data_IF_409835045360
#
_entry.id   IF_409835045360
#
_cell.length_a   1.000
_cell.length_b   1.000
_cell.length_c   1.000
_cell.angle_alpha   90.00
_cell.angle_beta   90.00
_cell.angle_gamma   90.00
#
_symmetry.space_group_name_H-M   'P 1'
#
loop_
_entity.id
_entity.type
_entity.pdbx_description
1 polymer ?
#
# COMPACT_ATOMS: atom_id res chain seq x y z
N UNK A 1 -8.35 -23.73 -7.22
CA UNK A 1 -8.52 -23.15 -8.17
C UNK A 1 -8.84 -23.76 -9.78
N UNK A 2 -9.85 -23.56 -10.33
CA UNK A 2 -10.98 -24.45 -11.09
C UNK A 2 -9.55 -24.92 -12.13
N UNK A 3 -8.66 -26.04 -11.96
CA UNK A 3 -7.48 -26.13 -12.43
C UNK A 3 -6.36 -25.14 -12.82
N UNK A 4 -6.71 -23.68 -12.62
CA UNK A 4 -6.00 -22.91 -12.77
C UNK A 4 -4.48 -22.33 -12.13
N UNK A 5 -3.37 -22.54 -12.45
CA UNK A 5 -1.77 -22.27 -11.76
C UNK A 5 -1.30 -20.97 -12.32
N UNK A 6 -0.95 -20.26 -11.34
CA UNK A 6 -0.24 -18.84 -11.65
C UNK A 6 1.20 -19.19 -11.86
N UNK A 7 1.78 -19.00 -12.81
CA UNK A 7 2.85 -18.78 -13.27
C UNK A 7 3.87 -17.65 -13.04
N UNK A 8 5.25 -17.64 -13.31
CA UNK A 8 5.37 -16.52 -13.15
C UNK A 8 6.21 -15.28 -13.95
N UNK A 9 6.17 -16.06 -15.01
CA UNK A 9 6.45 -15.19 -16.21
C UNK A 9 5.23 -15.23 -17.46
N UNK A 10 5.62 -14.41 -18.56
CA UNK A 10 4.48 -13.94 -19.60
C UNK A 10 4.46 -15.29 -20.62
N UNK A 11 5.90 -15.90 -20.62
CA UNK A 11 5.77 -16.93 -21.84
C UNK A 11 5.47 -18.57 -21.27
N UNK A 12 4.95 -18.35 -19.87
CA UNK A 12 4.50 -19.78 -19.59
C UNK A 12 3.27 -19.77 -19.43
N UNK A 13 2.39 -18.16 -19.38
CA UNK A 13 0.72 -18.11 -19.09
C UNK A 13 0.28 -18.35 -20.69
N UNK A 14 -0.87 -19.27 -20.21
CA UNK A 14 -2.23 -18.95 -20.92
C UNK A 14 -2.84 -18.15 -21.37
N UNK A 15 -2.91 -17.14 -20.23
CA UNK A 15 -3.69 -15.91 -19.89
C UNK A 15 -2.92 -14.56 -19.17
N UNK A 16 -2.55 -13.37 -19.83
CA UNK A 16 -2.19 -12.81 -18.32
C UNK A 16 -3.51 -11.48 -18.04
N UNK A 17 -3.17 -11.30 -16.71
CA UNK A 17 -4.66 -10.39 -16.27
C UNK A 17 -3.40 -9.72 -15.34
N UNK A 18 -3.94 -8.16 -16.13
CA UNK A 18 -3.05 -7.14 -15.32
C UNK A 18 -4.57 -6.59 -14.40
N UNK A 19 -3.45 -5.81 -13.21
CA UNK A 19 -4.44 -4.83 -12.66
C UNK A 19 -4.03 -3.88 -12.42
N UNK A 20 -4.92 -3.05 -12.74
CA UNK A 20 -4.51 -1.07 -13.08
C UNK A 20 -5.11 -0.16 -11.63
N UNK A 21 -4.20 0.91 -11.69
CA UNK A 21 -4.52 2.06 -11.12
C UNK A 21 -5.20 2.81 -11.98
N UNK A 22 -6.43 3.70 -11.64
CA UNK A 22 -7.12 4.60 -12.27
C UNK A 22 -6.88 5.63 -11.29
N UNK A 23 -5.93 6.35 -11.13
CA UNK A 23 -6.22 7.53 -10.16
C UNK A 23 -5.10 8.78 -10.48
N UNK A 24 -4.32 7.69 -10.09
CA UNK A 24 -2.86 9.06 -9.99
C UNK A 24 -2.37 8.77 -11.49
N UNK A 25 -1.97 10.05 -12.21
CA UNK A 25 -1.55 10.00 -13.42
C UNK A 25 -0.29 9.02 -14.36
N UNK A 26 0.65 9.28 -13.39
CA UNK A 26 1.95 8.53 -13.55
C UNK A 26 1.84 6.99 -12.99
N UNK A 27 0.72 6.34 -12.14
CA UNK A 27 0.33 4.96 -12.16
C UNK A 27 -0.48 5.08 -13.05
N UNK A 28 -1.23 5.45 -14.29
CA UNK A 28 -2.65 5.12 -15.08
C UNK A 28 -1.83 4.88 -15.82
N UNK A 29 -0.17 5.52 -16.77
CA UNK A 29 0.52 5.89 -17.67
C UNK A 29 1.72 4.41 -17.33
N UNK A 30 2.05 4.11 -16.26
CA UNK A 30 2.60 3.12 -16.16
C UNK A 30 1.83 1.78 -15.96
N UNK A 31 0.99 1.96 -15.94
CA UNK A 31 -0.56 0.38 -16.24
C UNK A 31 -0.95 0.71 -17.44
N UNK A 32 -0.93 1.24 -18.08
CA UNK A 32 -0.94 1.31 -19.75
C UNK A 32 0.41 0.60 -20.63
N UNK A 33 1.38 1.20 -19.97
CA UNK A 33 2.60 0.46 -20.30
C UNK A 33 2.98 -1.18 -20.00
N UNK A 34 2.42 -1.54 -19.00
CA UNK A 34 2.39 -2.98 -18.45
C UNK A 34 1.29 -3.48 -19.18
N UNK A 35 0.46 -3.43 -20.01
CA UNK A 35 -0.94 -3.72 -20.69
C UNK A 35 -0.07 -4.04 -21.87
N UNK A 36 0.62 -2.94 -22.31
CA UNK A 36 1.32 -2.82 -24.24
C UNK A 36 2.50 -4.26 -23.60
N UNK A 37 3.42 -3.77 -22.72
CA UNK A 37 3.93 -5.16 -22.30
C UNK A 37 3.75 -6.82 -22.20
N UNK A 38 2.50 -6.98 -21.58
CA UNK A 38 1.84 -7.79 -21.42
C UNK A 38 1.04 -8.40 -22.50
N UNK A 39 1.38 -7.45 -23.55
CA UNK A 39 0.29 -8.28 -24.76
C UNK A 39 1.24 -8.35 -25.61
N UNK A 40 2.65 -7.63 -25.95
CA UNK A 40 4.05 -7.74 -26.52
C UNK A 40 4.15 -9.36 -26.29
N UNK A 41 4.37 -9.55 -25.30
CA UNK A 41 5.35 -10.86 -24.29
C UNK A 41 4.32 -12.01 -25.02
N UNK A 42 2.76 -11.96 -24.38
CA UNK A 42 2.08 -13.10 -24.27
C UNK A 42 0.93 -13.15 -25.29
N UNK A 43 0.26 -12.00 -25.99
CA UNK A 43 -0.69 -11.53 -26.68
C UNK A 43 -2.22 -11.88 -26.00
N UNK A 44 -2.49 -12.20 -25.05
CA UNK A 44 -3.60 -12.63 -24.53
C UNK A 44 -3.93 -11.81 -23.06
N UNK A 45 -4.63 -11.12 -22.93
CA UNK A 45 -4.42 -10.04 -21.78
C UNK A 45 -5.90 -9.87 -21.66
N UNK A 46 -5.79 -9.37 -20.21
CA UNK A 46 -7.35 -9.20 -19.44
C UNK A 46 -6.92 -8.20 -18.45
N UNK A 47 -7.34 -7.36 -18.65
CA UNK A 47 -7.69 -6.02 -17.86
C UNK A 47 -8.41 -5.71 -16.57
N UNK A 48 -7.86 -5.42 -15.68
CA UNK A 48 -9.16 -5.34 -14.11
C UNK A 48 -8.36 -4.01 -13.34
N UNK A 49 -8.80 -3.95 -12.70
CA UNK A 49 -8.96 -2.41 -11.42
C UNK A 49 -9.49 -1.14 -11.52
N UNK A 50 -9.02 -0.36 -11.32
CA UNK A 50 -9.44 0.88 -11.52
C UNK A 50 -9.79 1.65 -12.37
N UNK A 51 -8.63 1.33 -13.39
CA UNK A 51 -8.81 2.20 -14.67
C UNK A 51 -10.08 1.80 -15.37
N UNK A 52 -10.40 0.42 -15.30
CA UNK A 52 -11.80 -0.55 -16.19
C UNK A 52 -13.11 0.07 -15.98
N UNK A 53 -12.70 1.56 -14.99
CA UNK A 53 -14.39 2.21 -15.33
C UNK A 53 -14.13 3.21 -16.57
N UNK A 54 -13.13 3.32 -17.20
CA UNK A 54 -12.97 3.66 -18.36
C UNK A 54 -12.74 3.25 -19.19
N UNK A 55 -13.16 1.80 -19.94
CA UNK A 55 -12.56 1.21 -20.81
C UNK A 55 -12.71 1.42 -22.53
N UNK A 56 -13.06 2.46 -22.30
CA UNK A 56 -12.86 3.83 -24.10
C UNK A 56 -11.29 3.52 -24.31
N UNK A 57 -10.73 4.38 -22.82
CA UNK A 57 -9.40 4.72 -23.22
C UNK A 57 -8.73 3.44 -23.11
N UNK A 58 -8.80 2.59 -22.19
CA UNK A 58 -7.78 1.16 -22.01
C UNK A 58 -7.85 0.85 -23.32
N UNK A 59 -9.10 0.80 -24.53
CA UNK A 59 -9.49 -0.18 -26.04
C UNK A 59 -8.86 1.30 -26.72
N UNK A 60 -9.11 2.40 -26.26
CA UNK A 60 -8.09 3.12 -27.43
C UNK A 60 -6.67 2.86 -27.48
N UNK A 61 -5.96 2.83 -26.85
CA UNK A 61 -4.92 2.62 -26.63
C UNK A 61 -4.21 1.19 -27.10
N UNK A 62 -4.92 0.21 -26.62
CA UNK A 62 -4.80 -1.37 -26.91
C UNK A 62 -5.84 -2.00 -27.19
N UNK A 63 -6.01 -1.86 -28.57
CA UNK A 63 -7.65 -2.35 -28.68
C UNK A 63 -7.87 -4.28 -28.56
N UNK A 64 -6.58 -4.58 -28.69
CA UNK A 64 -5.83 -6.19 -28.14
C UNK A 64 -6.44 -7.24 -27.28
N UNK A 65 -6.62 -6.39 -26.03
CA UNK A 65 -7.30 -6.57 -24.61
C UNK A 65 -8.44 -7.68 -24.90
N UNK A 66 -8.51 -8.26 -24.45
CA UNK A 66 -9.94 -9.23 -24.65
C UNK A 66 -10.59 -8.69 -23.55
N UNK A 67 -10.41 -8.74 -22.34
CA UNK A 67 -11.58 -7.80 -21.28
C UNK A 67 -11.28 -7.15 -20.55
N UNK A 68 -12.46 -6.24 -20.41
CA UNK A 68 -11.91 -4.76 -19.26
C UNK A 68 -12.85 -5.17 -18.15
N UNK A 69 -12.04 -4.91 -17.05
CA UNK A 69 -13.31 -5.28 -15.65
C UNK A 69 -12.84 -3.89 -14.75
N UNK A 70 -14.39 -3.24 -14.11
CA UNK A 70 -13.58 -2.60 -13.16
C UNK A 70 -13.73 -3.06 -12.09
N UNK A 71 -13.48 -2.40 -10.55
CA UNK A 71 -12.92 -2.58 -9.39
C UNK A 71 -14.17 -3.60 -9.06
N UNK A 72 -13.41 -4.59 -7.90
CA UNK A 72 -14.64 -5.52 -7.26
C UNK A 72 -15.10 -6.24 -8.31
N UNK A 73 -15.35 -6.65 -9.36
CA UNK A 73 -16.11 -7.23 -10.49
C UNK A 73 -15.15 -8.75 -10.33
N UNK A 74 -14.65 -9.38 -9.32
CA UNK A 74 -14.05 -10.44 -8.98
C UNK A 74 -14.75 -12.07 -9.29
N UNK A 75 -16.14 -12.02 -10.14
CA UNK A 75 -16.55 -12.42 -10.90
C UNK A 75 -16.86 -12.40 -12.37
N UNK A 76 -16.42 -11.00 -12.71
CA UNK A 76 -16.47 -10.59 -14.22
C UNK A 76 -14.97 -11.12 -14.52
N UNK A 77 -13.94 -10.87 -13.48
CA UNK A 77 -12.45 -11.22 -14.28
C UNK A 77 -12.49 -12.74 -14.49
N UNK A 78 -13.41 -13.48 -13.27
CA UNK A 78 -13.36 -15.12 -13.61
C UNK A 78 -13.87 -15.43 -14.92
N UNK A 79 -15.29 -15.26 -14.97
CA UNK A 79 -15.63 -15.18 -16.02
C UNK A 79 -14.95 -14.73 -17.54
N UNK A 80 -14.31 -13.69 -17.30
CA UNK A 80 -13.52 -13.55 -18.56
C UNK A 80 -12.29 -14.60 -18.77
N UNK A 81 -11.51 -14.57 -17.48
CA UNK A 81 -10.51 -16.32 -17.91
C UNK A 81 -11.05 -17.44 -18.31
N UNK A 82 -12.78 -17.19 -18.10
CA UNK A 82 -13.15 -18.61 -18.19
C UNK A 82 -13.68 -18.38 -20.14
N UNK A 83 -13.84 -17.86 -20.25
CA UNK A 83 -13.88 -17.18 -21.95
C UNK A 83 -12.80 -17.58 -22.70
N UNK A 84 -11.61 -17.23 -22.26
CA UNK A 84 -10.40 -17.33 -23.14
C UNK A 84 -9.67 -18.82 -22.58
N UNK A 85 -9.99 -19.39 -21.23
CA UNK A 85 -9.29 -20.58 -20.99
C UNK A 85 -10.25 -21.35 -20.09
N UNK A 86 -11.35 -22.18 -21.20
CA UNK A 86 -12.08 -22.83 -20.50
C UNK A 86 -12.09 -23.81 -19.02
N UNK A 87 -12.37 -23.97 -18.13
CA UNK A 87 -11.92 -24.27 -16.78
C UNK A 87 -11.79 -26.24 -17.00
N UNK A 88 -11.05 -26.80 -16.44
CA UNK A 88 -10.70 -27.96 -16.99
C UNK A 88 -12.21 -28.41 -15.98
N UNK A 89 -13.16 -29.69 -17.00
CA UNK A 89 -14.16 -29.73 -16.95
C UNK A 89 -13.96 -31.63 -15.77
N UNK A 90 -12.71 -31.85 -15.75
CA UNK A 90 -12.53 -33.03 -14.41
C UNK A 90 -11.86 -32.23 -13.11
N UNK A 91 -12.66 -30.92 -12.69
CA UNK A 91 -12.02 -30.52 -11.38
C UNK A 91 -13.19 -30.85 -10.55
N UNK A 92 -12.54 -30.99 -9.32
CA UNK A 92 -13.40 -31.75 -8.02
C UNK A 92 -13.28 -30.84 -7.07
N UNK A 93 -13.65 -30.16 -6.57
CA UNK A 93 -13.94 -28.99 -5.47
C UNK A 93 -13.37 -29.64 -4.54
N UNK A 94 -13.91 -30.87 -4.22
CA UNK A 94 -13.01 -32.05 -2.77
C UNK A 94 -11.97 -32.15 -2.78
N UNK A 95 -11.46 -31.97 -3.97
CA UNK A 95 -9.81 -32.67 -4.31
C UNK A 95 -8.97 -31.10 -4.48
N UNK A 96 -9.11 -30.27 -5.41
CA UNK A 96 -8.75 -29.39 -5.83
C UNK A 96 -8.37 -27.66 -4.75
N UNK A 97 -8.66 -28.51 -3.72
CA UNK A 97 -8.47 -27.16 -2.77
C UNK A 97 -8.17 -25.94 -2.69
N UNK A 98 -8.72 -24.94 -2.61
CA UNK A 98 -7.59 -23.77 -2.43
C UNK A 98 -7.75 -23.54 -1.08
N UNK A 99 -5.92 -23.11 -0.80
CA UNK A 99 -5.45 -23.21 0.51
C UNK A 99 -6.25 -22.38 1.66
N UNK A 100 -6.75 -22.60 2.94
CA UNK A 100 -7.62 -21.47 3.70
C UNK A 100 -7.49 -20.34 3.52
N UNK A 101 -5.84 -19.97 3.75
CA UNK A 101 -5.32 -18.50 3.19
C UNK A 101 -5.97 -18.19 2.02
N UNK A 102 -5.91 -18.68 1.18
CA UNK A 102 -6.17 -18.06 -0.30
C UNK A 102 -4.99 -18.69 -1.02
N UNK A 103 -4.68 -17.71 -1.98
CA UNK A 103 -3.24 -17.54 -3.12
C UNK A 103 -3.05 -16.32 -2.66
N UNK A 104 -1.33 -16.58 -2.83
CA UNK A 104 -1.38 -15.54 -2.56
C UNK A 104 0.20 -15.02 -3.46
N UNK A 105 0.30 -13.49 -3.99
CA UNK A 105 1.99 -12.69 -4.82
C UNK A 105 2.27 -12.40 -4.41
N UNK A 106 2.33 -11.96 -3.15
CA UNK A 106 3.42 -11.79 -2.24
C UNK A 106 4.61 -12.65 -1.89
N UNK A 107 5.59 -11.88 -1.47
CA UNK A 107 6.98 -12.67 -0.84
C UNK A 107 5.98 -13.80 0.12
N UNK A 108 6.59 -14.55 0.62
CA UNK A 108 6.10 -15.00 1.85
C UNK A 108 6.26 -15.25 2.83
N UNK A 109 6.81 -14.30 3.34
CA UNK A 109 6.94 -13.49 4.38
C UNK A 109 6.42 -12.40 4.85
N UNK A 110 5.47 -11.53 4.35
CA UNK A 110 4.71 -10.74 4.56
C UNK A 110 3.27 -10.70 4.07
N UNK A 111 2.76 -9.98 4.20
CA UNK A 111 0.88 -10.25 3.72
C UNK A 111 0.03 -8.83 3.59
N UNK A 112 -0.78 -8.23 3.03
CA UNK A 112 -1.63 -7.48 3.23
C UNK A 112 -2.99 -7.82 3.26
N UNK A 113 -3.43 -7.38 4.49
CA UNK A 113 -4.61 -7.67 4.99
C UNK A 113 -5.78 -6.46 4.89
N UNK A 114 -6.66 -6.67 3.91
CA UNK A 114 -7.72 -5.51 3.60
C UNK A 114 -8.71 -5.79 4.47
N UNK A 115 -9.24 -4.51 5.54
CA UNK A 115 -10.15 -4.44 6.46
C UNK A 115 -11.54 -4.18 6.13
N UNK A 116 -11.21 -2.79 5.00
CA UNK A 116 -12.60 -2.19 4.42
C UNK A 116 -12.25 -1.88 2.74
N UNK A 117 -13.42 -1.94 2.26
CA UNK A 117 -13.11 -0.57 1.19
C UNK A 117 -14.37 0.15 1.10
N UNK A 118 -13.80 1.52 0.11
CA UNK A 118 -14.53 3.00 -0.22
C UNK A 118 -14.37 3.68 0.87
N UNK A 119 -15.02 4.91 0.97
CA UNK A 119 -14.68 6.05 1.68
C UNK A 119 -15.55 6.96 1.97
N UNK A 120 -15.45 7.66 3.42
CA UNK A 120 -16.62 8.63 3.74
C UNK A 120 -16.58 9.38 3.59
N UNK A 121 -14.87 10.17 3.24
CA UNK A 121 -14.43 11.87 3.59
C UNK A 121 -14.82 11.99 2.04
N UNK A 122 -14.40 13.50 2.05
CA UNK A 122 -15.13 14.56 1.35
C UNK A 122 -14.13 15.43 0.79
N UNK A 123 -12.74 14.69 0.45
CA UNK A 123 -11.43 15.26 0.50
C UNK A 123 -11.33 15.95 -1.39
N UNK A 124 -11.61 17.45 -0.93
CA UNK A 124 -11.52 18.20 -2.48
C UNK A 124 -11.25 17.68 -3.55
N UNK A 125 -9.98 17.14 -3.68
CA UNK A 125 -8.69 16.03 -4.70
C UNK A 125 -9.61 14.51 -4.74
N UNK A 126 -9.95 14.00 -4.25
CA UNK A 126 -10.42 12.74 -4.58
C UNK A 126 -12.16 12.55 -4.61
N UNK A 127 -12.33 11.11 -5.88
CA UNK A 127 -13.41 10.85 -6.19
C UNK A 127 -13.65 9.20 -5.67
N UNK A 128 -12.46 8.94 -4.75
CA UNK A 128 -12.78 7.71 -4.19
C UNK A 128 -14.58 6.94 -3.80
N UNK A 129 -14.87 8.16 -3.15
CA UNK A 129 -15.78 8.03 -2.85
C UNK A 129 -17.15 7.60 -3.84
N UNK A 130 -17.20 7.83 -4.79
CA UNK A 130 -17.93 7.52 -6.32
C UNK A 130 -17.41 6.85 -6.99
N UNK A 131 -16.03 6.47 -6.93
CA UNK A 131 -15.61 5.39 -7.33
C UNK A 131 -15.40 4.24 -6.78
N UNK A 132 -15.30 4.24 -6.07
CA UNK A 132 -15.20 2.61 -4.82
C UNK A 132 -16.49 3.03 -3.82
N UNK A 133 -17.05 3.79 -3.68
CA UNK A 133 -18.39 3.70 -3.35
C UNK A 133 -17.69 4.09 -1.58
N UNK A 134 -19.34 4.43 -0.74
CA UNK A 134 -18.94 4.93 0.90
C UNK A 134 -18.14 3.99 1.32
N UNK A 135 -17.62 3.57 2.60
CA UNK A 135 -16.90 3.06 3.37
C UNK A 135 -18.15 1.65 3.93
N UNK A 136 -17.51 0.32 3.08
CA UNK A 136 -18.03 -0.72 4.09
C UNK A 136 -16.84 -1.55 4.77
N UNK A 137 -16.74 -1.69 5.52
CA UNK A 137 -15.99 -2.74 6.73
C UNK A 137 -16.09 -4.08 6.62
N UNK A 138 -15.25 -4.76 6.86
CA UNK A 138 -15.13 -6.32 6.90
C UNK A 138 -15.56 -6.82 8.25
N UNK A 139 -16.40 -7.65 8.73
CA UNK A 139 -16.86 -8.18 10.41
C UNK A 139 -15.33 -8.25 11.00
N UNK A 140 -14.87 -8.22 12.01
CA UNK A 140 -13.38 -8.34 12.92
C UNK A 140 -13.59 -9.77 13.03
N UNK A 141 -14.18 -10.72 12.92
CA UNK A 141 -13.77 -12.44 13.90
C UNK A 141 -13.60 -12.69 12.25
N UNK A 142 -13.98 -12.07 10.69
CA UNK A 142 -13.74 -12.70 9.45
C UNK A 142 -12.06 -12.11 9.32
N UNK A 143 -12.10 -10.88 9.67
CA UNK A 143 -10.28 -10.14 9.19
C UNK A 143 -9.42 -11.28 10.54
N UNK A 144 -10.01 -11.25 11.82
CA UNK A 144 -8.86 -12.14 12.43
C UNK A 144 -8.75 -13.22 12.16
N UNK A 145 -9.58 -14.32 11.56
CA UNK A 145 -9.26 -15.52 10.98
C UNK A 145 -8.61 -15.69 9.96
N UNK A 146 -8.51 -14.45 8.72
CA UNK A 146 -7.53 -14.77 8.13
C UNK A 146 -6.15 -13.99 8.52
N UNK A 147 -5.62 -12.89 8.75
CA UNK A 147 -4.81 -12.93 9.71
C UNK A 147 -4.13 -14.04 10.79
N UNK A 148 -5.04 -14.81 11.34
CA UNK A 148 -4.24 -16.08 11.78
C UNK A 148 -4.37 -17.20 10.82
N UNK A 149 -4.44 -17.24 10.49
CA UNK A 149 -4.35 -18.17 8.57
C UNK A 149 -3.05 -17.87 7.97
N UNK A 150 -2.76 -16.65 7.83
CA UNK A 150 -1.73 -15.85 6.81
C UNK A 150 -0.66 -15.87 8.13
N UNK A 151 -0.59 -15.55 9.27
CA UNK A 151 0.28 -16.23 10.57
C UNK A 151 1.04 -17.64 10.56
N UNK A 152 -0.19 -18.39 10.56
CA UNK A 152 0.01 -19.77 10.24
C UNK A 152 0.91 -20.74 8.96
N UNK A 153 0.75 -19.39 8.07
CA UNK A 153 1.25 -19.90 6.57
C UNK A 153 2.59 -19.49 6.58
N UNK A 154 2.86 -19.12 7.73
CA UNK A 154 4.65 -18.50 7.76
C UNK A 154 4.54 -17.28 7.44
N UNK A 155 3.24 -16.37 7.87
CA UNK A 155 3.97 -14.56 7.25
C UNK A 155 4.29 -14.13 8.41
N UNK A 156 5.51 -13.34 8.74
CA UNK A 156 5.96 -12.60 10.08
C UNK A 156 5.67 -10.91 9.74
N UNK A 157 4.75 -10.39 8.98
CA UNK A 157 4.35 -8.81 8.51
C UNK A 157 2.97 -8.85 8.14
N UNK A 158 2.40 -8.01 8.76
CA UNK A 158 0.89 -7.79 8.03
C UNK A 158 0.78 -6.54 7.79
N UNK A 159 0.03 -6.38 6.76
CA UNK A 159 0.28 -4.63 6.06
C UNK A 159 -1.49 -4.60 6.41
N UNK A 160 -2.00 -4.06 7.17
CA UNK A 160 -3.30 -3.20 7.36
C UNK A 160 -3.28 -2.62 6.23
N UNK A 161 -4.20 -2.48 5.19
CA UNK A 161 -4.81 -1.95 4.34
C UNK A 161 -6.18 -1.39 3.82
N UNK A 162 -6.52 0.08 3.78
CA UNK A 162 -7.55 0.25 3.07
C UNK A 162 -7.52 1.67 2.63
N UNK A 163 -9.09 2.31 1.99
CA UNK A 163 -8.49 4.02 1.90
C UNK A 163 -8.85 4.68 2.67
N UNK A 164 -9.20 4.69 4.37
CA UNK A 164 -8.86 4.68 5.34
C UNK A 164 -9.36 3.99 6.17
N UNK A 165 -7.90 3.45 7.20
CA UNK A 165 -8.12 2.23 8.24
C UNK A 165 -8.32 3.51 9.55
N UNK A 166 -8.71 4.39 9.94
CA UNK A 166 -8.61 4.75 11.08
C UNK A 166 -10.53 4.79 10.58
N UNK A 167 -11.15 4.51 10.30
CA UNK A 167 -12.59 4.89 10.29
C UNK A 167 -12.93 3.23 10.14
N UNK A 168 -12.34 2.35 10.34
CA UNK A 168 -12.68 0.93 10.41
C UNK A 168 -14.01 0.71 11.09
N UNK A 169 -14.90 0.26 10.87
CA UNK A 169 -15.93 -0.48 11.71
C UNK A 169 -17.38 0.69 11.86
N UNK A 170 -17.03 1.81 11.42
CA UNK A 170 -17.78 3.41 11.81
C UNK A 170 -19.29 2.82 11.19
N UNK A 171 -19.22 2.29 9.79
CA UNK A 171 -20.43 2.07 8.94
C UNK A 171 -21.17 0.74 10.05
N UNK A 172 -20.62 -0.08 10.61
CA UNK A 172 -21.30 -1.01 11.33
C UNK A 172 -21.57 -0.59 12.71
N UNK A 173 -21.56 0.79 13.51
CA UNK A 173 -21.48 1.10 14.46
C UNK A 173 -20.60 0.28 15.27
N UNK A 174 -19.57 -0.18 15.53
CA UNK A 174 -18.76 -0.97 15.96
C UNK A 174 -18.99 -2.64 16.57
N UNK A 175 -19.97 -3.01 15.37
CA UNK A 175 -20.97 -4.21 15.74
C UNK A 175 -19.70 -5.42 16.30
N UNK A 176 -20.04 -5.40 17.86
CA UNK A 176 -19.09 -6.70 18.05
C UNK A 176 -19.56 -8.36 17.66
N UNK A 177 -17.98 -8.83 17.19
CA UNK A 177 -18.27 -10.41 16.66
C UNK A 177 -17.23 -11.24 17.63
N UNK A 178 -17.23 -12.34 17.04
CA UNK A 178 -16.50 -13.30 17.82
C UNK A 178 -15.26 -13.97 17.12
N UNK A 179 -14.36 -14.11 17.88
CA UNK A 179 -12.97 -14.59 17.06
C UNK A 179 -12.28 -15.42 18.29
N UNK A 180 -12.26 -16.72 17.99
CA UNK A 180 -11.67 -17.89 19.23
C UNK A 180 -12.28 -17.50 20.51
N UNK A 181 -13.67 -17.44 20.57
CA UNK A 181 -14.66 -17.48 21.25
C UNK A 181 -14.33 -16.17 22.09
N UNK A 182 -13.40 -15.48 21.66
CA UNK A 182 -13.43 -14.04 22.54
C UNK A 182 -14.54 -12.85 22.05
N UNK A 183 -15.37 -12.06 22.54
CA UNK A 183 -16.31 -10.84 22.09
C UNK A 183 -14.96 -9.74 21.44
N UNK A 184 -15.26 -9.34 20.19
CA UNK A 184 -14.19 -8.06 19.63
C UNK A 184 -15.05 -7.44 19.28
N UNK A 185 -14.68 -6.24 19.38
CA UNK A 185 -15.60 -5.02 18.56
C UNK A 185 -15.16 -4.95 17.13
N UNK A 186 -15.68 -4.41 16.12
CA UNK A 186 -15.42 -4.07 14.90
C UNK A 186 -14.96 -2.92 14.90
N UNK A 187 -13.35 -2.79 15.44
CA UNK A 187 -12.87 -1.56 15.38
C UNK A 187 -11.82 -1.39 15.53
N UNK A 188 -10.64 -0.48 15.13
CA UNK A 188 -9.45 -0.07 14.77
C UNK A 188 -8.56 -0.50 16.08
N UNK A 189 -8.97 -0.04 16.96
CA UNK A 189 -8.43 -0.36 18.74
C UNK A 189 -8.19 -1.88 18.89
N UNK A 190 -9.37 -2.42 18.66
CA UNK A 190 -9.88 -3.98 19.14
C UNK A 190 -8.66 -4.61 18.27
N UNK A 191 -9.25 -4.39 17.02
CA UNK A 191 -8.46 -5.06 16.14
C UNK A 191 -6.72 -5.12 16.49
N UNK A 192 -6.42 -4.21 16.34
CA UNK A 192 -4.65 -4.14 16.69
C UNK A 192 -4.41 -4.48 17.95
N UNK A 193 -5.37 -4.47 19.19
CA UNK A 193 -5.35 -5.37 20.24
C UNK A 193 -4.62 -6.24 20.10
N UNK A 194 -5.51 -7.44 18.73
CA UNK A 194 -5.70 -8.90 18.44
C UNK A 194 -4.33 -9.09 17.92
N UNK A 195 -4.37 -8.27 16.71
CA UNK A 195 -3.40 -8.65 15.81
C UNK A 195 -1.94 -8.48 16.75
N UNK A 196 -1.68 -7.66 17.68
CA UNK A 196 -0.41 -7.61 18.58
C UNK A 196 -0.22 -8.83 19.25
N UNK A 197 -1.34 -9.62 19.26
CA UNK A 197 -1.07 -10.49 19.80
C UNK A 197 -0.40 -11.50 19.40
N UNK A 198 -0.48 -11.75 18.26
CA UNK A 198 0.10 -12.45 17.04
C UNK A 198 1.35 -13.50 16.74
N UNK A 199 2.41 -12.29 17.50
CA UNK A 199 3.96 -12.44 17.35
C UNK A 199 5.04 -11.83 16.42
N UNK A 200 3.37 -11.61 15.26
CA UNK A 200 4.50 -10.86 13.82
C UNK A 200 4.35 -9.37 14.05
N UNK A 201 4.82 -8.61 12.69
CA UNK A 201 4.65 -6.99 12.53
C UNK A 201 3.29 -7.05 11.84
N UNK A 202 2.64 -6.26 12.75
CA UNK A 202 1.53 -5.73 12.45
C UNK A 202 1.22 -3.90 11.87
N UNK A 203 1.13 -3.67 10.55
CA UNK A 203 1.83 -2.32 9.87
C UNK A 203 0.52 -1.95 9.49
N UNK A 204 0.26 -0.45 9.92
CA UNK A 204 -1.01 0.16 9.61
C UNK A 204 -0.59 1.17 8.26
N UNK A 205 -1.84 1.21 7.34
CA UNK A 205 -1.50 2.08 6.37
C UNK A 205 -2.45 2.84 6.10
N UNK A 206 -2.41 4.14 5.19
CA UNK A 206 -3.64 4.41 5.28
C UNK A 206 -4.64 5.07 6.30
N UNK A 207 -3.86 5.60 7.72
CA UNK A 207 -4.68 6.71 8.76
C UNK A 207 -4.76 7.92 7.96
N UNK A 208 -5.83 8.49 8.36
CA UNK A 208 -6.48 9.85 7.87
C UNK A 208 -6.16 10.54 9.03
N UNK A 209 -5.85 11.73 8.80
CA UNK A 209 -5.55 12.82 9.94
C UNK A 209 -6.85 14.15 9.75
N UNK A 210 -7.80 13.30 10.49
CA UNK A 210 -8.79 14.16 10.92
C UNK A 210 -8.58 15.61 10.66
N UNK A 211 -9.34 16.81 9.95
CA UNK A 211 -9.20 18.32 10.46
C UNK A 211 -9.27 19.01 11.70
N UNK A 212 -10.32 18.10 12.60
CA UNK A 212 -10.50 18.60 13.90
C UNK A 212 -9.26 18.30 15.02
N UNK A 213 -8.01 17.99 14.47
CA UNK A 213 -7.43 17.37 15.24
C UNK A 213 -5.53 18.63 14.65
N UNK A 214 -5.22 18.90 15.88
CA UNK A 214 -3.86 19.58 16.09
C UNK A 214 -2.70 18.49 16.10
N UNK A 215 -2.30 17.87 14.61
CA UNK A 215 -1.52 17.30 14.27
C UNK A 215 -0.35 17.41 14.52
N UNK A 216 0.77 18.39 15.06
CA UNK A 216 1.70 18.66 15.40
C UNK A 216 1.73 18.25 16.93
N UNK A 217 0.83 18.58 17.62
CA UNK A 217 0.72 18.73 18.61
C UNK A 217 0.61 17.17 19.33
N UNK A 218 -0.26 16.29 18.41
CA UNK A 218 -0.16 15.18 18.58
C UNK A 218 0.80 14.43 18.10
N UNK A 219 1.65 14.38 16.96
CA UNK A 219 3.07 13.75 16.84
C UNK A 219 4.23 14.01 17.58
N UNK A 220 3.92 15.21 18.58
CA UNK A 220 4.59 15.73 19.76
C UNK A 220 4.26 14.54 20.82
N UNK A 221 3.16 14.22 21.00
CA UNK A 221 2.81 13.45 22.25
C UNK A 221 2.57 11.95 21.98
N UNK A 222 2.62 11.78 20.75
CA UNK A 222 3.12 10.25 20.69
C UNK A 222 4.74 9.79 20.54
N UNK A 223 5.83 10.98 20.17
CA UNK A 223 7.11 10.45 20.24
C UNK A 223 7.04 10.38 22.06
N UNK A 224 6.83 11.38 22.21
CA UNK A 224 6.88 11.19 24.43
C UNK A 224 6.30 9.62 24.62
N UNK A 225 5.85 9.54 24.35
CA UNK A 225 5.65 7.74 24.70
C UNK A 225 6.45 7.13 23.81
N UNK A 226 6.46 6.70 22.73
CA UNK A 226 7.38 6.40 21.43
C UNK A 226 8.18 6.96 20.60
N UNK A 227 9.59 7.30 21.33
CA UNK A 227 10.38 7.68 20.76
C UNK A 227 10.98 7.48 19.00
N UNK A 228 11.09 6.02 19.29
CA UNK A 228 11.59 5.77 18.26
C UNK A 228 10.41 5.35 17.40
N UNK A 229 8.99 5.83 17.12
CA UNK A 229 7.80 5.84 16.09
C UNK A 229 8.17 6.60 15.14
N UNK A 230 8.04 5.95 13.83
CA UNK A 230 8.24 5.99 12.76
C UNK A 230 6.59 6.51 12.31
N UNK A 231 6.68 7.74 11.49
CA UNK A 231 5.78 8.49 10.74
C UNK A 231 5.98 8.52 9.23
N UNK A 232 4.74 7.81 8.50
CA UNK A 232 5.09 8.56 7.27
C UNK A 232 3.51 9.42 6.76
N UNK A 233 4.19 10.46 6.05
CA UNK A 233 3.07 11.45 5.03
C UNK A 233 2.73 11.28 3.67
N UNK A 234 1.54 11.89 3.18
CA UNK A 234 1.94 12.26 1.34
C UNK A 234 1.38 13.25 1.63
N UNK A 235 2.16 14.26 1.01
CA UNK A 235 1.41 15.84 0.78
C UNK A 235 1.46 16.26 -0.97
N UNK A 236 0.58 17.00 -0.79
CA UNK A 236 -0.16 17.55 -2.97
C UNK A 236 0.53 19.02 -2.51
N UNK A 237 1.68 19.25 -3.70
CA UNK A 237 1.42 20.79 -3.77
C UNK A 237 1.35 21.51 -4.64
N UNK A 238 1.02 22.64 -5.15
CA UNK A 238 0.44 23.20 -6.45
C UNK A 238 -0.95 23.05 -6.54
N UNK A 239 -1.98 22.88 -5.36
CA UNK A 239 -3.55 22.20 -5.30
C UNK A 239 -3.76 24.10 -5.52
N UNK A 240 -5.27 24.22 -6.65
CA UNK A 240 -5.97 25.28 -6.93
C UNK A 240 -5.96 26.44 -5.40
N UNK A 241 -5.18 27.13 -5.88
CA UNK A 241 -5.38 28.41 -4.84
C UNK A 241 -4.04 28.48 -4.04
N UNK A 242 -3.40 27.77 -4.12
CA UNK A 242 -1.95 27.52 -3.26
C UNK A 242 -1.12 28.49 -3.19
N UNK A 243 -1.05 29.32 -2.55
CA UNK A 243 0.22 30.87 -2.51
C UNK A 243 1.24 30.57 -1.92
N UNK A 244 2.82 30.88 -2.05
CA UNK A 244 3.83 30.95 -1.83
C UNK A 244 3.93 30.78 0.18
N UNK A 245 2.77 31.74 0.50
CA UNK A 245 2.64 31.50 1.72
C UNK A 245 2.46 30.27 2.19
N UNK A 246 1.57 30.04 1.67
CA UNK A 246 0.73 28.68 2.38
C UNK A 246 2.12 27.52 1.67
N UNK A 247 2.83 27.50 0.71
CA UNK A 247 3.94 26.94 0.77
C UNK A 247 4.86 26.85 1.58
N UNK A 248 5.26 27.81 1.71
CA UNK A 248 6.28 28.05 3.07
C UNK A 248 5.63 27.83 4.78
N UNK A 249 4.75 27.96 5.08
CA UNK A 249 3.98 27.11 6.11
C UNK A 249 4.23 26.03 6.25
N UNK A 250 3.91 24.93 5.19
CA UNK A 250 4.34 23.71 4.77
C UNK A 250 5.48 23.36 4.79
N UNK A 251 6.62 24.06 4.40
CA UNK A 251 7.93 23.57 5.14
C UNK A 251 8.06 24.25 6.20
N UNK A 252 7.68 24.92 6.99
CA UNK A 252 8.24 25.41 8.22
C UNK A 252 7.36 24.03 9.30
N UNK A 253 5.80 24.00 8.72
CA UNK A 253 5.10 22.64 9.37
C UNK A 253 5.91 21.57 9.14
N UNK A 254 6.52 20.85 8.48
CA UNK A 254 7.50 19.61 8.02
C UNK A 254 8.95 19.81 8.74
N UNK A 255 9.01 21.10 9.02
CA UNK A 255 10.61 21.52 10.13
C UNK A 255 10.02 20.82 11.71
N UNK A 256 9.35 21.54 11.86
CA UNK A 256 8.69 21.05 13.43
C UNK A 256 7.94 19.44 13.49
N UNK A 257 7.08 18.91 12.61
CA UNK A 257 6.68 17.61 12.52
C UNK A 257 8.43 16.62 12.49
N UNK A 258 8.87 17.22 11.86
CA UNK A 258 10.24 15.85 11.78
C UNK A 258 10.12 14.91 11.02
N UNK A 259 9.01 14.43 10.32
CA UNK A 259 8.29 13.07 9.90
C UNK A 259 10.07 12.24 9.03
N UNK A 260 9.51 11.25 9.24
CA UNK A 260 10.58 10.09 8.82
C UNK A 260 10.79 9.89 7.17
N UNK A 261 9.56 9.91 6.64
CA UNK A 261 9.06 9.45 5.27
C UNK A 261 8.39 10.05 5.05
N UNK A 262 8.10 11.23 4.29
CA UNK A 262 7.28 11.56 3.48
C UNK A 262 7.26 11.68 1.49
N UNK A 263 5.89 11.50 1.42
CA UNK A 263 5.65 11.89 -0.44
C UNK A 263 5.01 12.87 -0.37
N UNK A 264 5.79 13.47 -1.74
CA UNK A 264 4.76 14.48 -2.57
C UNK A 264 4.35 14.21 -3.88
N UNK A 265 3.39 14.94 -4.24
CA UNK A 265 2.87 14.74 -5.37
C UNK A 265 2.40 16.01 -6.21
N UNK A 266 2.49 16.85 -7.31
CA UNK A 266 2.10 17.40 -7.66
C UNK A 266 0.60 17.75 -7.78
N UNK A 267 -0.42 18.37 -7.34
CA UNK A 267 -1.57 18.57 -7.98
C UNK A 267 -1.98 17.77 -9.26
N UNK A 268 -2.97 17.04 -9.59
CA UNK A 268 -3.31 16.91 -10.68
C UNK A 268 -5.18 16.79 -10.86
N UNK A 269 -5.49 17.59 -11.71
CA UNK A 269 -7.10 17.63 -11.70
C UNK A 269 -7.80 16.34 -11.90
N UNK A 270 -8.57 16.02 -11.32
CA UNK A 270 -9.81 14.83 -11.49
C UNK A 270 -10.87 14.94 -11.95
N UNK A 271 -11.20 14.47 -12.95
CA UNK A 271 -12.91 14.37 -13.59
C UNK A 271 -13.80 14.10 -12.36
N UNK A 272 -14.45 14.99 -12.32
CA UNK A 272 -15.66 14.77 -11.04
C UNK A 272 -14.92 15.06 -9.55
N UNK A 273 -13.66 15.83 -9.23
CA UNK A 273 -13.43 16.08 -7.77
C UNK A 273 -13.76 17.57 -7.83
N UNK A 274 -14.03 17.36 -6.51
CA UNK A 274 -14.60 18.54 -6.04
C UNK A 274 -13.90 20.16 -5.85
N UNK A 275 -12.90 19.49 -6.18
CA UNK A 275 -11.77 20.75 -6.57
C UNK A 275 -12.32 21.62 -7.96
N UNK A 276 -12.86 21.08 -8.95
CA UNK A 276 -12.77 21.39 -10.24
C UNK A 276 -13.99 22.32 -10.09
N UNK A 277 -15.06 22.27 -8.63
CA UNK A 277 -15.98 22.87 -8.86
C UNK A 277 -15.65 24.61 -7.70
N UNK A 278 -14.79 24.40 -7.60
CA UNK A 278 -14.18 25.75 -6.23
C UNK A 278 -13.69 26.76 -6.78
N UNK A 279 -14.22 26.80 -8.66
CA UNK A 279 -13.42 28.25 -8.80
C UNK A 279 -12.08 28.96 -8.35
N UNK A 280 -11.07 28.22 -7.79
CA UNK A 280 -9.97 28.08 -7.64
C UNK A 280 -9.12 28.34 -8.77
N UNK A 281 -8.14 29.31 -8.35
CA UNK A 281 -6.93 29.50 -9.73
C UNK A 281 -5.73 28.43 -9.50
N UNK A 282 -6.04 27.61 -10.61
CA UNK A 282 -4.98 26.82 -10.78
C UNK A 282 -3.40 27.82 -11.33
N UNK A 283 -2.56 26.77 -10.31
CA UNK A 283 -1.38 26.69 -10.28
C UNK A 283 -0.32 26.75 -11.61
N UNK A 284 0.64 27.03 -12.06
CA UNK A 284 0.81 26.62 -13.39
C UNK A 284 2.24 25.40 -13.12
N UNK A 285 1.98 25.01 -13.91
CA UNK A 285 3.34 23.50 -13.55
C UNK A 285 4.51 24.04 -13.27
N UNK A 286 5.37 24.98 -13.73
CA UNK A 286 6.23 25.53 -13.66
C UNK A 286 6.34 25.78 -12.12
N UNK A 287 5.49 25.86 -11.44
CA UNK A 287 5.35 26.62 -10.03
C UNK A 287 5.14 25.70 -9.20
N UNK A 288 4.52 24.64 -9.95
CA UNK A 288 4.30 22.98 -8.82
C UNK A 288 5.74 22.37 -9.03
N UNK A 289 6.01 22.49 -10.38
CA UNK A 289 7.40 22.07 -10.37
C UNK A 289 8.88 22.38 -9.37
N UNK A 290 9.06 23.94 -8.87
CA UNK A 290 9.60 24.26 -8.23
C UNK A 290 9.49 24.11 -6.75
N UNK A 291 7.91 23.89 -6.42
CA UNK A 291 7.28 23.60 -5.24
C UNK A 291 7.86 22.29 -4.80
N UNK A 292 7.68 21.23 -5.74
CA UNK A 292 7.84 20.08 -5.46
C UNK A 292 9.60 19.82 -5.42
N UNK A 293 10.67 20.15 -6.38
CA UNK A 293 12.28 20.41 -5.99
C UNK A 293 12.29 20.97 -4.62
N UNK A 294 11.92 22.24 -4.19
CA UNK A 294 12.20 22.93 -2.58
C UNK A 294 11.50 21.72 -1.89
N UNK A 295 10.42 21.18 -1.76
CA UNK A 295 9.61 20.37 -0.97
C UNK A 295 10.48 18.81 -0.57
N UNK A 296 10.78 18.71 -1.84
CA UNK A 296 11.67 17.04 -1.57
C UNK A 296 13.37 17.57 -0.98
N UNK A 297 13.63 18.41 -1.57
CA UNK A 297 14.83 19.22 -0.85
C UNK A 297 14.92 19.04 0.30
N UNK A 298 13.72 20.02 0.97
CA UNK A 298 13.30 19.58 2.59
C UNK A 298 13.41 18.68 3.24
N UNK A 299 12.52 17.79 2.84
CA UNK A 299 12.40 16.55 3.55
C UNK A 299 12.85 15.52 3.48
N UNK A 300 14.51 15.41 2.22
CA UNK A 300 15.66 15.03 2.59
C UNK A 300 16.24 15.27 3.20
N UNK A 301 16.72 16.70 3.85
CA UNK A 301 17.77 17.00 4.57
C UNK A 301 16.96 16.36 6.21
N UNK A 302 15.73 16.50 6.57
CA UNK A 302 15.17 15.93 7.40
C UNK A 302 15.23 14.17 7.77
N UNK A 303 14.72 13.51 6.33
CA UNK A 303 14.57 11.92 6.60
C UNK A 303 16.47 11.84 6.77
N UNK A 304 17.37 12.04 6.26
CA UNK A 304 18.87 11.98 6.39
C UNK A 304 19.01 11.95 7.73
N UNK A 305 18.69 13.07 8.53
CA UNK A 305 18.77 13.46 9.76
C UNK A 305 18.20 12.55 10.30
N UNK A 306 17.40 12.00 10.57
CA UNK A 306 15.94 11.04 11.15
C UNK A 306 17.02 9.55 10.99
N UNK A 307 17.77 9.06 9.77
CA UNK A 307 18.53 7.98 10.06
C UNK A 307 19.83 8.02 10.46
N UNK A 308 20.45 9.35 10.51
CA UNK A 308 21.47 9.38 10.92
C UNK A 308 21.36 9.20 12.67
N UNK A 309 20.26 9.47 13.15
CA UNK A 309 19.98 8.84 14.79
C UNK A 309 19.73 7.48 15.26
N UNK A 310 19.78 6.85 14.06
CA UNK A 310 19.54 5.25 13.31
C UNK A 310 21.05 4.79 13.55
N UNK A 311 22.16 5.03 13.39
CA UNK A 311 23.40 4.35 13.26
C UNK A 311 23.94 4.45 14.92
N UNK A 312 24.66 3.02 15.07
CA UNK A 312 24.81 2.31 16.27
C UNK A 312 23.52 2.03 17.21
N UNK A 313 21.97 1.89 16.43
CA UNK A 313 21.12 1.38 17.25
C UNK A 313 21.51 -0.15 16.67
N UNK A 314 20.80 -0.61 17.86
CA UNK A 314 20.32 -2.56 17.80
C UNK A 314 18.92 -2.43 17.21
N UNK A 315 18.85 -3.01 15.92
CA UNK A 315 16.60 -3.36 15.55
C UNK A 315 16.76 -4.57 14.92
N UNK A 316 15.09 -4.94 14.85
CA UNK A 316 15.44 -6.26 13.96
C UNK A 316 15.04 -5.92 12.69
N UNK A 317 15.41 -6.93 11.66
CA UNK A 317 15.47 -6.50 10.40
C UNK A 317 14.72 -8.08 9.51
N UNK A 318 13.72 -7.73 9.12
CA UNK A 318 13.58 -8.91 7.96
C UNK A 318 14.05 -9.09 7.01
N UNK A 319 14.56 -9.92 6.41
CA UNK A 319 15.46 -10.10 5.12
C UNK A 319 13.83 -10.43 4.60
N UNK A 320 13.67 -10.22 2.81
CA UNK A 320 13.39 -9.17 2.02
C UNK A 320 13.80 -10.48 0.65
N UNK A 321 14.91 -10.33 0.59
CA UNK A 321 16.04 -10.64 -0.98
C UNK A 321 17.33 -10.86 -0.04
N UNK A 322 17.82 -12.43 -1.08
CA UNK A 322 19.30 -12.27 -1.17
C UNK A 322 19.94 -12.69 -2.44
N UNK A 323 20.65 -11.77 -2.38
CA UNK A 323 21.43 -11.75 -4.12
C UNK A 323 23.24 -12.11 -3.66
N UNK A 324 23.48 -12.16 -4.90
CA UNK A 324 25.22 -11.94 -4.95
C UNK A 324 25.63 -11.06 -4.48
N UNK A 325 25.19 -9.74 -4.09
CA UNK A 325 26.06 -8.87 -3.11
C UNK A 325 25.39 -8.84 -1.80
N UNK A 326 24.57 -9.92 -1.46
CA UNK A 326 24.22 -9.42 0.37
C UNK A 326 22.76 -9.92 0.39
N UNK A 327 22.55 -9.71 1.67
CA UNK A 327 21.13 -9.89 2.31
C UNK A 327 20.54 -8.29 2.35
N UNK A 328 19.37 -7.97 1.73
CA UNK A 328 18.74 -7.02 1.53
C UNK A 328 17.20 -7.13 2.23
N UNK A 329 17.00 -6.13 3.44
CA UNK A 329 15.66 -6.33 4.55
C UNK A 329 15.16 -5.20 4.40
N UNK A 330 14.16 -4.96 5.88
CA UNK A 330 13.92 -3.86 6.19
C UNK A 330 13.16 -3.91 7.67
N UNK A 331 13.56 -3.05 8.53
CA UNK A 331 13.47 -2.25 9.67
C UNK A 331 11.60 -2.44 9.76
N UNK A 332 11.25 -2.55 11.34
CA UNK A 332 9.72 -2.44 11.36
C UNK A 332 9.38 -1.08 11.33
N UNK A 333 10.22 0.12 10.69
CA UNK A 333 10.14 1.26 10.14
C UNK A 333 9.59 1.17 8.79
N UNK A 334 10.34 0.43 7.97
CA UNK A 334 9.69 0.68 6.56
C UNK A 334 8.95 -0.36 5.60
N UNK A 335 8.33 0.14 4.96
CA UNK A 335 6.94 -0.74 4.59
C UNK A 335 7.75 -1.33 3.06
N UNK A 336 7.57 -2.68 2.60
CA UNK A 336 7.94 -3.21 1.33
C UNK A 336 7.68 -2.25 0.59
N UNK A 337 8.53 -2.56 -0.40
CA UNK A 337 8.33 -1.83 -1.98
C UNK A 337 7.99 0.13 -1.56
N UNK A 338 7.92 0.61 -0.85
CA UNK A 338 7.41 1.72 -0.50
C UNK A 338 8.92 2.66 0.22
N UNK A 339 9.19 2.21 1.19
CA UNK A 339 10.13 2.66 2.22
C UNK A 339 12.11 2.04 1.35
N UNK A 340 12.75 2.50 2.67
CA UNK A 340 13.73 2.16 2.15
C UNK A 340 14.14 0.74 3.18
N UNK A 341 15.69 0.66 2.24
CA UNK A 341 16.22 -0.47 2.36
C UNK A 341 17.20 -0.85 3.60
N UNK A 342 17.43 -2.07 4.19
CA UNK A 342 17.75 -2.36 4.89
C UNK A 342 19.54 -3.33 4.30
N UNK A 343 21.12 -3.34 3.95
CA UNK A 343 21.85 -3.71 3.97
C UNK A 343 22.31 -4.63 4.94
N UNK A 344 22.10 -5.94 4.94
CA UNK A 344 22.60 -6.40 6.05
C UNK A 344 24.12 -7.70 5.65
N UNK A 345 25.20 -7.05 6.07
CA UNK A 345 26.33 -7.67 6.77
C UNK A 345 26.10 -8.65 7.68
N UNK A 346 26.96 -10.14 7.13
CA UNK A 346 26.31 -11.34 7.72
C UNK A 346 27.44 -12.54 7.36
N UNK A 347 28.31 -13.34 8.61
CA UNK A 347 29.23 -14.09 8.96
C UNK A 347 28.26 -15.80 8.20
N UNK A 348 27.08 -15.84 8.27
CA UNK A 348 26.74 -16.63 8.00
C UNK A 348 25.12 -16.82 6.80
N UNK A 349 25.41 -17.47 6.37
CA UNK A 349 23.89 -17.14 5.20
C UNK A 349 22.57 -16.82 5.67
N UNK A 350 21.96 -15.95 5.34
CA UNK A 350 20.64 -15.74 5.48
C UNK A 350 19.40 -16.04 4.47
N UNK A 351 18.55 -16.34 5.08
CA UNK A 351 17.21 -16.34 4.12
C UNK A 351 16.27 -15.25 4.13
N UNK A 352 15.84 -15.20 3.16
CA UNK A 352 14.14 -14.11 2.85
C UNK A 352 13.25 -15.20 3.83
N UNK A 353 12.59 -13.91 4.75
CA UNK A 353 11.87 -14.53 5.66
C UNK A 353 12.46 -14.66 6.98
N UNK A 354 13.89 -14.04 6.94
CA UNK A 354 14.31 -14.95 8.36
C UNK A 354 14.17 -13.25 9.07
N UNK A 355 14.41 -13.04 10.36
CA UNK A 355 14.39 -12.02 10.97
C UNK A 355 15.56 -11.67 12.15
N UNK A 356 16.68 -11.17 11.50
CA UNK A 356 17.44 -11.20 12.13
C UNK A 356 18.11 -9.64 12.97
N UNK A 357 18.69 -9.77 14.26
CA UNK A 357 19.10 -9.13 14.95
C UNK A 357 20.69 -8.00 14.75
N UNK A 358 20.38 -6.55 14.11
CA UNK A 358 21.58 -6.32 13.43
C UNK A 358 21.75 -4.97 14.44
N UNK A 359 23.16 -5.01 14.26
CA UNK A 359 23.31 -3.48 14.67
C UNK A 359 23.44 -2.45 13.61
N UNK A 360 22.89 -1.08 13.06
CA UNK A 360 23.13 0.00 11.91
C UNK A 360 24.86 -0.15 12.11
N UNK A 361 25.04 0.44 11.20
CA UNK A 361 26.66 0.94 11.08
C UNK A 361 26.79 1.99 10.24
N UNK A 362 26.12 2.37 8.80
CA UNK A 362 25.99 3.29 8.18
C UNK A 362 24.46 3.58 7.59
N UNK A 363 24.07 4.80 7.36
CA UNK A 363 22.54 5.20 7.21
C UNK A 363 23.07 6.33 5.98
N UNK A 364 22.26 6.48 4.93
CA UNK A 364 22.15 7.71 4.14
C UNK A 364 20.93 8.73 4.15
N UNK A 365 20.24 8.88 2.93
CA UNK A 365 19.11 9.58 2.72
C UNK A 365 18.67 9.05 3.02
N UNK A 366 18.19 7.42 2.17
CA UNK A 366 16.91 6.28 2.38
C UNK A 366 17.45 5.25 3.11
N UNK A 367 18.12 4.49 3.03
CA UNK A 367 18.63 3.28 3.49
C UNK A 367 19.57 3.46 4.36
N UNK A 368 19.97 1.70 5.37
CA UNK A 368 20.63 1.65 6.02
C UNK A 368 21.01 0.61 5.95
N UNK A 369 22.76 0.17 6.65
CA UNK A 369 23.62 -0.57 6.69
C UNK A 369 23.79 -1.20 7.87
N UNK A 370 23.96 -2.52 7.66
CA UNK A 370 23.95 -3.17 9.31
C UNK A 370 24.75 -4.43 9.16
N UNK A 371 25.12 -4.39 10.77
CA UNK A 371 25.90 -5.56 10.93
C UNK A 371 25.05 -6.93 11.60
N UNK A 372 24.88 -8.39 11.53
CA UNK A 372 24.25 -9.14 12.36
C UNK A 372 25.18 -9.22 13.66
N UNK A 373 24.01 -9.22 14.65
CA UNK A 373 24.69 -9.20 16.03
C UNK A 373 24.86 -10.85 16.85
#
# INVERSE_FOLDING_TARGET
>A
MEGYQIVPSYEDADVVVVNTCGFIDSAKAESLDAIGEAIAENGKVIVTGCMGVDENNIRGVHPSVLAVTGPQQYEQVVNAVHEVIPPNIEHDPFVDLVPPQGIKLTPRHYAYLKISEGCNHSCSFCIIPSMRGKLVSRPVGSVLSEAERLVKAGVKEILVISQDTSAYGVDLKYKLDFWNGQPVKTRMLELCEELGKMGVWVRLHYVYPYPNVETLARIKKWREICPELTIRSTFIVGFPGETEEDFQYLLDWLTEAQLDRVGCFQYSPVEGAPAEEMDLQAVPDEIKQARWDRFMAHQQAISAARLQLKIGKEMDVLIDEVDEDGAIGRSWADAPEIDGMVYVDSEHPLQPGEKVRVRVTHADEYDLWAEVI
#
